data_IF_491849787598
#
_entry.id   IF_491849787598
#
_cell.length_a   1.000
_cell.length_b   1.000
_cell.length_c   1.000
_cell.angle_alpha   90.00
_cell.angle_beta   90.00
_cell.angle_gamma   90.00
#
_symmetry.space_group_name_H-M   'P 1'
#
loop_
_entity.id
_entity.type
_entity.pdbx_description
1 polymer ?
#
# COMPACT_ATOMS: atom_id res chain seq x y z
N UNK A 1 -13.71 -4.78 8.89
CA UNK A 1 -13.61 -5.81 10.12
C UNK A 1 -13.63 -4.44 11.67
N UNK A 2 -13.66 -5.81 12.80
CA UNK A 2 -13.68 -5.16 13.99
C UNK A 2 -12.51 -5.21 15.09
N UNK A 3 -11.57 -5.06 14.60
CA UNK A 3 -10.22 -5.60 15.60
C UNK A 3 -10.16 -4.94 16.51
N UNK A 4 -9.67 -6.08 17.89
CA UNK A 4 -9.90 -5.75 19.42
C UNK A 4 -8.16 -5.09 19.60
N UNK A 5 -8.07 -4.01 19.29
CA UNK A 5 -7.35 -3.07 19.21
C UNK A 5 -6.35 -2.98 20.89
N UNK A 6 -7.25 -3.15 21.73
CA UNK A 6 -6.80 -3.17 23.03
C UNK A 6 -6.18 -4.51 23.37
N UNK A 7 -6.25 -5.59 22.76
CA UNK A 7 -5.04 -6.24 23.15
C UNK A 7 -4.71 -6.84 21.96
N UNK A 8 -4.58 -5.93 21.19
CA UNK A 8 -3.00 -6.35 20.06
C UNK A 8 -1.58 -6.32 20.64
N UNK A 9 -1.20 -7.55 19.74
CA UNK A 9 0.32 -7.33 20.23
C UNK A 9 1.32 -6.97 18.42
N UNK A 10 2.02 -6.25 18.74
CA UNK A 10 2.89 -5.94 17.81
C UNK A 10 4.27 -6.93 17.93
N UNK A 11 4.73 -7.45 17.31
CA UNK A 11 5.87 -8.64 16.99
C UNK A 11 6.99 -7.88 16.19
N UNK A 12 7.41 -6.49 15.89
CA UNK A 12 8.49 -5.96 15.06
C UNK A 12 9.78 -5.74 15.92
N UNK A 13 10.97 -5.81 15.47
CA UNK A 13 12.04 -5.54 16.23
C UNK A 13 12.34 -3.97 16.88
N UNK A 14 11.37 -3.08 15.97
CA UNK A 14 11.71 -1.74 15.75
C UNK A 14 10.19 -0.76 16.42
N UNK A 15 9.40 -2.03 16.59
CA UNK A 15 8.13 -1.62 16.42
C UNK A 15 7.52 -1.12 15.00
N UNK A 16 7.81 -1.28 13.90
CA UNK A 16 7.72 -1.04 12.90
C UNK A 16 6.26 -1.14 12.35
N UNK A 17 5.89 -2.34 12.58
CA UNK A 17 4.37 -2.93 12.62
C UNK A 17 3.48 -1.84 13.02
N UNK A 18 3.54 -0.88 14.59
CA UNK A 18 2.83 -0.06 14.96
C UNK A 18 2.91 0.79 14.07
N UNK A 19 4.15 1.56 13.90
CA UNK A 19 4.40 2.74 13.16
C UNK A 19 3.56 2.58 11.89
N UNK A 20 3.74 1.28 10.36
CA UNK A 20 2.95 1.22 9.47
C UNK A 20 1.78 1.55 10.01
N UNK A 21 1.12 0.67 11.15
CA UNK A 21 -0.66 0.39 11.54
C UNK A 21 -1.06 2.19 11.81
N UNK A 22 -0.38 2.56 12.52
CA UNK A 22 -0.81 4.13 13.18
C UNK A 22 -0.63 5.36 11.39
N UNK A 23 0.62 5.03 10.83
CA UNK A 23 0.78 6.13 9.71
C UNK A 23 -0.18 6.05 8.45
N UNK A 24 -0.55 4.76 8.34
CA UNK A 24 -0.95 4.38 6.92
C UNK A 24 -2.87 3.45 6.85
N UNK A 25 -2.82 2.98 8.35
CA UNK A 25 -3.86 1.52 8.27
C UNK A 25 -5.23 1.51 9.30
N UNK A 26 -4.66 2.69 9.81
CA UNK A 26 -5.96 3.25 11.52
C UNK A 26 -6.72 3.89 11.06
N UNK A 27 -6.60 4.96 10.02
CA UNK A 27 -8.20 5.98 9.78
C UNK A 27 -8.21 6.56 8.17
N UNK A 28 -9.17 5.36 7.80
CA UNK A 28 -9.87 4.84 8.32
C UNK A 28 -8.89 3.16 8.55
N UNK A 29 -9.20 2.26 9.57
CA UNK A 29 -8.97 0.77 9.95
C UNK A 29 -9.40 0.18 8.61
N UNK A 30 -7.83 -0.42 8.33
CA UNK A 30 -7.61 -1.21 6.62
C UNK A 30 -7.35 -2.31 6.84
N UNK A 31 -8.67 -3.30 6.84
CA UNK A 31 -8.61 -5.06 6.84
C UNK A 31 -8.47 -5.51 5.81
N UNK A 32 -8.06 -6.79 5.49
CA UNK A 32 -7.91 -7.98 4.50
C UNK A 32 -7.04 -6.90 3.28
N UNK A 33 -6.07 -6.48 3.81
CA UNK A 33 -4.92 -6.18 2.77
C UNK A 33 -3.92 -7.35 2.07
N UNK A 34 -2.79 -7.07 2.00
CA UNK A 34 -2.25 -7.92 1.33
C UNK A 34 -0.40 -7.24 1.16
N UNK A 35 0.15 -8.33 2.49
CA UNK A 35 1.75 -7.63 3.00
C UNK A 35 2.64 -9.11 1.74
N UNK A 36 4.10 -8.48 1.48
CA UNK A 36 4.96 -9.56 1.09
C UNK A 36 6.12 -9.16 2.25
N UNK A 37 6.61 -10.17 2.69
CA UNK A 37 7.77 -10.10 3.76
C UNK A 37 8.70 -10.81 3.45
N UNK A 38 9.92 -10.53 3.19
CA UNK A 38 11.46 -11.23 2.81
C UNK A 38 12.51 -10.69 3.86
N UNK A 39 12.56 -11.96 4.10
CA UNK A 39 13.14 -11.75 5.16
C UNK A 39 12.39 -12.57 6.50
N UNK A 40 11.01 -13.16 6.27
CA UNK A 40 10.40 -13.66 7.06
C UNK A 40 10.82 -14.46 8.21
N UNK A 41 12.25 -15.31 8.61
CA UNK A 41 12.53 -15.77 9.89
C UNK A 41 11.51 -16.87 9.89
N UNK A 42 11.36 -16.78 11.21
CA UNK A 42 10.40 -17.95 11.92
C UNK A 42 8.56 -17.33 11.49
N UNK A 43 8.39 -16.32 11.01
CA UNK A 43 7.21 -16.17 11.20
C UNK A 43 7.01 -14.89 11.81
N UNK A 44 8.12 -15.02 13.54
CA UNK A 44 6.61 -14.47 15.02
C UNK A 44 7.85 -13.26 15.56
N UNK A 45 9.24 -13.86 15.39
CA UNK A 45 10.01 -13.26 16.24
C UNK A 45 10.30 -12.05 15.14
N UNK A 46 10.37 -10.46 15.31
CA UNK A 46 10.83 -9.39 14.53
C UNK A 46 9.98 -9.53 13.45
N UNK A 47 8.54 -10.12 13.16
CA UNK A 47 7.90 -10.03 12.08
C UNK A 47 7.16 -8.41 11.86
N UNK A 48 7.36 -8.24 10.72
CA UNK A 48 6.87 -7.09 10.55
C UNK A 48 5.36 -6.97 10.19
N UNK A 49 5.04 -8.08 9.86
CA UNK A 49 3.51 -8.63 9.18
C UNK A 49 2.67 -8.78 10.38
N UNK A 50 2.98 -9.66 11.43
CA UNK A 50 2.13 -10.95 12.43
C UNK A 50 0.97 -9.51 12.72
N UNK A 51 1.26 -8.38 13.33
CA UNK A 51 0.08 -7.60 13.83
C UNK A 51 -1.11 -7.55 12.84
N UNK A 52 -1.13 -7.35 11.27
CA UNK A 52 -1.60 -7.22 10.02
C UNK A 52 -2.42 -8.36 9.75
N UNK A 53 -1.68 -9.10 9.74
CA UNK A 53 -2.18 -10.97 9.77
C UNK A 53 -3.69 -11.59 11.13
N UNK A 54 -2.73 -10.89 12.42
CA UNK A 54 -3.68 -11.49 13.41
C UNK A 54 -5.12 -10.29 13.87
N UNK A 55 -4.78 -9.24 13.48
CA UNK A 55 -5.55 -8.24 13.74
C UNK A 55 -6.92 -7.81 12.85
N UNK A 56 -6.17 -7.55 11.97
CA UNK A 56 -6.74 -6.78 10.46
C UNK A 56 -7.55 -7.95 9.50
N UNK A 57 -6.68 -9.13 9.62
CA UNK A 57 -7.35 -10.15 8.70
C UNK A 57 -6.35 -10.17 7.66
N UNK A 58 -5.58 -9.71 7.36
CA UNK A 58 -4.28 -9.34 5.56
C UNK A 58 -3.95 -10.53 5.92
N UNK A 59 -3.88 -10.65 4.16
CA UNK A 59 -2.94 -12.29 3.80
C UNK A 59 -1.49 -11.67 3.00
N UNK A 60 -0.94 -12.94 2.66
CA UNK A 60 0.71 -12.56 2.49
C UNK A 60 1.22 -13.13 2.06
N UNK A 61 2.13 -12.69 1.43
CA UNK A 61 3.65 -14.10 0.77
C UNK A 61 4.81 -13.71 1.58
N UNK A 62 5.16 -14.98 2.40
CA UNK A 62 6.71 -14.94 3.39
C UNK A 62 7.32 -15.23 2.65
N UNK A 63 8.78 -14.82 2.63
CA UNK A 63 9.59 -15.47 2.03
C UNK A 63 10.95 -15.61 2.63
N UNK A 64 11.45 -16.55 2.77
CA UNK A 64 12.85 -16.95 3.70
C UNK A 64 13.53 -18.47 3.49
N UNK A 65 14.88 -17.94 3.19
CA UNK A 65 15.82 -18.80 2.28
C UNK A 65 16.30 -19.66 3.60
N UNK A 66 16.62 -19.55 4.21
CA UNK A 66 17.35 -20.61 5.71
C UNK A 66 16.61 -21.46 5.90
N UNK A 67 17.15 -22.81 5.61
CA UNK A 67 16.00 -23.81 5.73
C UNK A 67 15.48 -24.35 7.41
N UNK A 68 16.31 -24.28 8.56
CA UNK A 68 15.57 -23.74 9.86
C UNK A 68 14.91 -23.01 9.93
N UNK A 69 14.72 -21.53 9.82
CA UNK A 69 13.61 -20.62 9.71
C UNK A 69 12.69 -20.70 8.91
N UNK A 70 13.06 -21.49 7.50
CA UNK A 70 11.78 -21.80 6.74
C UNK A 70 10.93 -23.05 7.70
N UNK A 71 11.40 -23.90 7.98
CA UNK A 71 10.81 -24.49 8.96
C UNK A 71 9.82 -24.28 10.27
N UNK A 72 10.32 -23.24 11.00
CA UNK A 72 9.72 -23.02 11.78
C UNK A 72 8.45 -21.92 11.14
N UNK A 73 8.75 -21.01 10.77
CA UNK A 73 8.21 -20.40 9.55
C UNK A 73 6.71 -20.85 9.45
N UNK A 74 7.11 -22.46 8.38
CA UNK A 74 5.86 -23.31 8.20
C UNK A 74 5.08 -23.57 9.21
N UNK A 75 5.58 -24.22 10.34
CA UNK A 75 4.91 -24.60 11.62
C UNK A 75 4.24 -22.86 12.28
N UNK A 76 4.40 -22.00 12.18
CA UNK A 76 3.90 -20.73 13.00
C UNK A 76 3.01 -20.02 11.56
N UNK A 77 3.19 -20.11 10.54
CA UNK A 77 2.15 -19.49 9.71
C UNK A 77 1.51 -19.80 8.25
N UNK A 78 1.90 -21.23 8.13
CA UNK A 78 1.43 -21.80 7.25
C UNK A 78 -0.15 -21.76 7.24
N UNK A 79 -0.90 -21.74 6.45
CA UNK A 79 -2.71 -21.81 6.19
C UNK A 79 -3.06 -21.04 5.22
N UNK A 80 -4.28 -20.93 5.21
CA UNK A 80 -4.93 -20.15 4.23
C UNK A 80 -4.80 -18.57 3.65
N UNK A 81 -4.33 -17.99 4.78
CA UNK A 81 -3.71 -16.57 4.86
C UNK A 81 -2.69 -16.03 3.80
N UNK A 82 -1.74 -17.47 4.13
CA UNK A 82 -0.21 -17.20 4.05
C UNK A 82 0.64 -18.53 2.65
N UNK A 83 1.12 -17.48 1.83
CA UNK A 83 1.87 -18.27 0.69
C UNK A 83 3.45 -18.11 1.29
N UNK A 84 3.80 -18.91 1.48
CA UNK A 84 5.27 -19.12 1.90
C UNK A 84 6.49 -20.28 0.80
N UNK A 85 7.09 -19.07 0.43
CA UNK A 85 8.27 -18.98 -0.49
C UNK A 85 9.87 -19.63 -0.29
N UNK A 86 9.99 -21.35 0.03
CA UNK A 86 10.97 -21.23 1.31
C UNK A 86 12.42 -21.15 -0.44
N UNK A 87 12.82 -20.00 -0.39
CA UNK A 87 13.45 -19.56 -1.52
C UNK A 87 14.16 -18.39 -1.30
N UNK A 88 15.60 -17.90 -1.71
CA UNK A 88 16.06 -17.07 -1.97
C UNK A 88 15.37 -15.86 -2.78
N UNK A 89 15.75 -14.76 -3.46
CA UNK A 89 15.59 -13.97 -4.71
C UNK A 89 16.98 -13.63 -4.88
N UNK A 90 17.02 -14.15 -6.41
CA UNK A 90 18.58 -14.03 -7.17
C UNK A 90 17.92 -12.91 -8.58
N UNK A 91 18.35 -13.03 -8.97
CA UNK A 91 18.46 -12.34 -11.20
C UNK A 91 17.76 -13.76 -12.10
N UNK A 92 17.32 -13.40 -12.61
CA UNK A 92 16.99 -14.30 -13.38
C UNK A 92 17.96 -15.16 -14.58
N UNK A 93 18.03 -16.24 -14.57
CA UNK A 93 18.83 -17.11 -15.14
C UNK A 93 19.46 -17.83 -14.00
N UNK A 94 19.36 -17.23 -12.28
CA UNK A 94 19.95 -18.53 -11.27
C UNK A 94 19.26 -19.13 -10.69
N UNK A 95 19.25 -19.94 -10.43
CA UNK A 95 18.26 -21.14 -9.95
C UNK A 95 19.22 -21.48 -8.19
N UNK A 96 20.03 -21.22 -7.70
CA UNK A 96 20.83 -20.95 -6.52
C UNK A 96 21.80 -20.02 -6.04
N UNK A 97 21.67 -19.68 -4.87
CA UNK A 97 22.81 -18.68 -4.41
C UNK A 97 23.19 -19.76 -3.38
N UNK A 98 24.72 -18.93 -2.66
CA UNK A 98 25.40 -19.12 -1.70
C UNK A 98 24.74 -18.55 -0.53
N UNK A 99 24.54 -19.17 0.54
CA UNK A 99 23.44 -18.55 1.83
C UNK A 99 24.62 -18.93 2.88
N UNK A 100 24.89 -17.45 4.12
CA UNK A 100 26.03 -18.33 4.63
C UNK A 100 25.16 -17.78 6.42
N UNK A 101 25.16 -17.79 7.50
CA UNK A 101 24.29 -17.22 8.51
C UNK A 101 23.44 -18.28 8.56
N UNK A 102 22.91 -17.99 10.05
CA UNK A 102 21.69 -18.45 10.70
C UNK A 102 20.50 -17.58 11.67
N UNK A 103 19.29 -17.54 12.17
CA UNK A 103 18.90 -16.54 12.91
C UNK A 103 18.60 -15.42 12.04
N UNK A 104 18.60 -14.40 13.04
CA UNK A 104 18.04 -12.91 12.02
C UNK A 104 19.02 -12.31 11.54
N UNK A 105 20.67 -13.06 10.96
CA UNK A 105 21.47 -12.24 10.64
C UNK A 105 22.01 -12.63 9.14
N UNK A 106 21.75 -13.81 8.79
CA UNK A 106 21.78 -14.82 7.38
C UNK A 106 20.95 -13.82 6.22
N UNK A 107 22.14 -14.41 5.29
CA UNK A 107 21.97 -13.94 3.87
C UNK A 107 23.07 -14.30 2.79
N UNK A 108 23.03 -13.46 1.92
CA UNK A 108 23.95 -13.79 0.67
C UNK A 108 25.17 -13.41 0.91
N UNK A 109 26.48 -14.08 1.00
CA UNK A 109 27.59 -12.92 1.36
C UNK A 109 28.29 -12.16 1.01
N UNK A 110 27.94 -12.58 -0.52
CA UNK A 110 28.73 -11.03 -1.08
C UNK A 110 28.20 -9.97 -1.32
N UNK A 111 27.20 -9.91 -0.62
CA UNK A 111 25.42 -8.87 -0.49
C UNK A 111 26.29 -8.11 0.67
N UNK A 112 26.49 -8.67 1.92
CA UNK A 112 26.62 -8.48 3.18
C UNK A 112 27.60 -7.45 3.20
N UNK A 113 27.24 -6.48 4.40
CA UNK A 113 28.21 -5.82 4.40
C UNK A 113 29.45 -6.13 5.58
N UNK A 114 30.74 -5.09 5.00
CA UNK A 114 31.64 -5.49 6.02
C UNK A 114 31.11 -5.13 7.13
N UNK A 115 31.06 -4.60 7.80
CA UNK A 115 29.87 -4.26 9.23
C UNK A 115 29.47 -5.14 9.88
N UNK A 116 28.21 -6.03 8.96
CA UNK A 116 27.87 -6.71 9.39
C UNK A 116 27.94 -7.97 9.69
N UNK A 117 29.39 -8.28 9.01
CA UNK A 117 29.90 -9.39 9.06
C UNK A 117 30.88 -9.15 10.35
N UNK A 118 31.31 -8.06 10.58
CA UNK A 118 32.38 -7.84 12.08
C UNK A 118 31.51 -7.58 13.09
N UNK A 119 30.31 -7.23 12.68
CA UNK A 119 29.53 -7.47 13.97
C UNK A 119 28.85 -8.34 14.81
N UNK A 120 28.78 -9.34 13.63
CA UNK A 120 27.55 -10.53 13.73
C UNK A 120 28.77 -11.67 13.76
N UNK A 121 29.48 -11.95 12.84
CA UNK A 121 29.80 -13.20 12.32
C UNK A 121 31.61 -12.79 13.13
N UNK A 122 31.87 -11.99 14.06
CA UNK A 122 33.46 -11.54 14.35
C UNK A 122 34.20 -11.63 13.33
N UNK A 123 33.82 -11.55 11.83
CA UNK A 123 34.56 -11.31 11.02
C UNK A 123 34.80 -12.27 9.70
N UNK A 124 34.21 -13.30 10.36
CA UNK A 124 34.57 -14.45 9.32
C UNK A 124 32.88 -15.27 9.73
N UNK A 125 32.29 -15.08 8.44
CA UNK A 125 31.26 -15.99 8.18
C UNK A 125 31.29 -17.58 8.57
N UNK A 126 30.15 -18.14 8.54
CA UNK A 126 29.90 -19.52 8.57
C UNK A 126 30.14 -20.13 7.63
N UNK A 127 29.85 -21.53 7.07
CA UNK A 127 30.33 -21.84 5.85
C UNK A 127 28.74 -22.08 4.92
N UNK A 128 29.02 -21.49 4.15
CA UNK A 128 28.05 -21.55 2.91
C UNK A 128 27.16 -22.50 2.71
N UNK A 129 25.94 -22.51 2.64
CA UNK A 129 24.71 -23.60 1.77
C UNK A 129 24.60 -22.84 0.81
N UNK A 130 23.92 -23.95 -0.43
CA UNK A 130 23.41 -23.29 -1.59
C UNK A 130 21.92 -24.08 -1.25
N UNK A 131 21.34 -22.96 -1.57
CA UNK A 131 19.57 -22.63 -0.99
C UNK A 131 19.19 -22.37 -2.69
N UNK A 132 18.06 -22.62 -3.37
CA UNK A 132 17.26 -22.73 -4.24
C UNK A 132 16.96 -20.86 -4.41
N UNK A 133 16.87 -20.08 -5.12
CA UNK A 133 16.41 -19.17 -5.67
C UNK A 133 15.44 -18.53 -7.06
N UNK A 134 14.91 -17.27 -6.73
CA UNK A 134 14.34 -17.13 -8.08
C UNK A 134 13.86 -15.27 -7.89
N UNK A 135 13.73 -14.99 -9.24
CA UNK A 135 13.32 -13.06 -9.33
C UNK A 135 12.10 -13.12 -8.74
N UNK A 136 11.89 -12.29 -7.50
CA UNK A 136 10.66 -12.06 -6.47
C UNK A 136 9.32 -11.83 -7.60
N UNK A 137 9.30 -10.70 -8.80
CA UNK A 137 8.61 -10.67 -9.67
C UNK A 137 7.86 -12.01 -10.53
N UNK A 138 8.20 -12.85 -10.67
CA UNK A 138 8.23 -14.07 -10.58
C UNK A 138 7.33 -14.86 -9.69
N UNK A 139 7.98 -14.99 -8.31
CA UNK A 139 7.34 -15.30 -7.23
C UNK A 139 6.01 -14.95 -6.56
N UNK A 140 6.19 -13.53 -7.07
CA UNK A 140 4.53 -12.61 -6.66
C UNK A 140 3.76 -13.15 -7.81
N UNK A 141 3.63 -13.55 -8.99
CA UNK A 141 3.20 -13.61 -10.21
C UNK A 141 2.34 -15.05 -9.75
N UNK A 142 2.92 -16.03 -9.34
CA UNK A 142 3.26 -17.06 -9.37
C UNK A 142 2.17 -17.43 -8.05
N UNK A 143 2.39 -16.27 -7.09
CA UNK A 143 1.03 -16.24 -6.23
C UNK A 143 0.25 -15.96 -6.14
N UNK A 144 -0.18 -15.01 -7.25
CA UNK A 144 -1.24 -14.19 -7.56
C UNK A 144 -1.63 -13.19 -7.35
N UNK A 145 -0.10 -12.45 -6.84
CA UNK A 145 -0.28 -11.55 -6.17
C UNK A 145 -1.00 -10.36 -6.69
N UNK A 146 -1.52 -8.90 -6.76
CA UNK A 146 -2.17 -7.90 -7.93
C UNK A 146 -1.78 -6.56 -7.32
N UNK A 147 -1.71 -6.53 -5.88
CA UNK A 147 -1.28 -5.42 -5.56
C UNK A 147 -1.16 -5.59 -3.84
N UNK A 148 0.00 -4.92 -3.40
CA UNK A 148 0.52 -4.69 -2.01
C UNK A 148 0.46 -3.61 -1.42
N UNK A 149 -0.10 -4.07 -0.19
CA UNK A 149 0.08 -3.08 0.95
C UNK A 149 1.28 -2.11 1.61
N UNK A 150 1.80 -3.56 1.70
CA UNK A 150 2.99 -3.33 2.67
C UNK A 150 4.18 -4.56 2.03
N UNK A 151 5.36 -3.76 1.46
CA UNK A 151 6.01 -4.55 1.09
C UNK A 151 7.54 -4.49 1.99
N UNK A 152 7.61 -5.63 2.85
CA UNK A 152 9.09 -5.26 3.75
C UNK A 152 10.15 -6.25 2.95
N UNK A 153 11.47 -5.15 2.71
CA UNK A 153 12.50 -5.81 2.12
C UNK A 153 13.99 -5.84 3.22
N UNK A 154 13.86 -7.30 3.99
CA UNK A 154 15.15 -7.33 4.79
C UNK A 154 15.85 -8.25 4.58
N UNK A 155 17.24 -8.10 4.01
CA UNK A 155 17.20 -9.21 3.13
C UNK A 155 19.52 -9.10 3.42
N UNK A 156 19.77 -8.26 4.66
CA UNK A 156 21.14 -8.31 4.86
C UNK A 156 21.96 -8.08 4.13
N UNK A 157 21.66 -6.97 3.10
CA UNK A 157 22.67 -6.56 2.03
C UNK A 157 21.92 -6.35 0.64
N UNK A 158 21.29 -7.18 0.47
CA UNK A 158 20.76 -7.90 -0.85
C UNK A 158 19.42 -6.91 -1.16
N UNK A 159 19.23 -5.83 -0.62
CA UNK A 159 17.50 -4.89 -1.34
C UNK A 159 17.83 -4.77 -2.26
N UNK A 160 18.71 -4.04 -2.86
CA UNK A 160 18.35 -3.75 -4.01
C UNK A 160 18.33 -4.65 -5.07
N UNK A 161 19.39 -5.77 -5.11
CA UNK A 161 18.88 -6.71 -6.23
C UNK A 161 17.31 -7.52 -6.13
N UNK A 162 17.03 -7.46 -4.79
CA UNK A 162 15.54 -8.10 -4.55
C UNK A 162 14.68 -6.83 -5.64
N UNK A 163 14.55 -5.20 -5.28
CA UNK A 163 13.86 -4.29 -5.99
C UNK A 163 13.96 -4.43 -7.40
N UNK A 164 15.19 -4.63 -7.80
CA UNK A 164 16.06 -5.30 -9.27
C UNK A 164 15.16 -5.98 -10.17
N UNK A 165 14.85 -6.82 -9.31
CA UNK A 165 13.95 -8.32 -9.77
C UNK A 165 12.67 -8.50 -9.73
N UNK A 166 11.56 -7.07 -9.60
CA UNK A 166 10.79 -7.02 -8.41
C UNK A 166 9.90 -6.97 -10.42
N UNK A 167 8.43 -6.88 -10.35
CA UNK A 167 7.76 -6.76 -11.75
C UNK A 167 7.09 -5.20 -10.97
N UNK A 168 6.97 -4.40 -11.37
CA UNK A 168 6.62 -2.95 -10.98
C UNK A 168 5.44 -3.14 -11.87
N UNK A 169 4.90 -3.72 -12.43
CA UNK A 169 3.25 -3.53 -12.90
C UNK A 169 2.45 -4.42 -11.45
N UNK A 170 3.08 -4.86 -10.46
CA UNK A 170 2.31 -5.24 -9.39
C UNK A 170 2.52 -4.03 -8.55
N UNK A 171 1.49 -3.08 -8.77
CA UNK A 171 1.75 -1.98 -7.43
C UNK A 171 2.22 -1.99 -5.94
N UNK A 172 2.86 -1.11 -5.53
CA UNK A 172 3.11 -1.15 -3.84
C UNK A 172 2.61 -0.04 -3.30
N UNK A 173 1.78 0.05 -2.31
CA UNK A 173 1.17 1.16 -1.15
C UNK A 173 2.89 1.75 -0.41
N UNK A 174 3.17 1.52 -0.12
CA UNK A 174 4.52 1.30 1.60
C UNK A 174 5.19 0.36 0.90
N UNK A 175 6.57 0.50 1.06
CA UNK A 175 7.65 -0.36 1.20
C UNK A 175 8.27 0.13 2.06
N UNK A 176 9.00 -0.95 2.72
CA UNK A 176 10.17 -0.95 3.76
C UNK A 176 11.02 -1.29 3.68
N UNK A 177 12.28 -0.80 3.76
CA UNK A 177 13.50 -1.66 3.04
C UNK A 177 14.62 -1.12 4.06
N UNK A 178 15.42 -2.08 4.70
CA UNK A 178 16.32 -2.49 5.78
C UNK A 178 17.63 -0.84 4.73
N UNK A 179 18.06 -0.22 5.44
CA UNK A 179 19.45 0.72 4.48
C UNK A 179 20.72 1.01 5.67
N UNK A 180 21.75 1.34 5.26
CA UNK A 180 22.77 1.11 5.51
C UNK A 180 23.83 0.63 4.85
N UNK A 181 24.13 0.51 3.48
CA UNK A 181 25.08 -0.05 2.54
C UNK A 181 25.41 0.97 1.98
N UNK A 182 25.84 1.94 2.10
CA UNK A 182 26.68 3.19 1.16
C UNK A 182 25.86 3.33 -0.10
N UNK A 183 26.90 3.51 -1.35
CA UNK A 183 26.26 3.11 -2.63
C UNK A 183 25.01 2.63 -3.44
N UNK A 184 25.55 1.52 -2.40
CA UNK A 184 23.36 0.60 -2.90
C UNK A 184 22.51 1.21 -2.43
N UNK A 185 22.81 1.92 -1.34
CA UNK A 185 21.08 2.83 -1.02
C UNK A 185 20.91 3.74 -1.87
N UNK A 186 22.08 4.60 -2.56
CA UNK A 186 21.72 5.73 -3.60
C UNK A 186 21.06 5.28 -4.61
N UNK A 187 21.63 3.69 -5.13
CA UNK A 187 20.76 3.43 -6.46
C UNK A 187 19.65 2.83 -5.99
N UNK A 188 19.50 2.63 -4.63
CA UNK A 188 17.95 1.58 -4.53
C UNK A 188 16.81 2.92 -4.58
N UNK A 189 17.70 3.90 -4.09
CA UNK A 189 16.60 5.24 -3.86
C UNK A 189 16.30 5.57 -5.33
N UNK A 190 17.16 5.71 -6.40
CA UNK A 190 16.55 6.07 -7.22
C UNK A 190 16.52 5.21 -8.46
N UNK A 191 16.78 4.36 -8.14
CA UNK A 191 15.32 3.35 -8.82
C UNK A 191 14.33 3.03 -8.23
N UNK A 192 13.86 3.66 -6.95
CA UNK A 192 12.34 3.91 -6.61
C UNK A 192 12.15 5.26 -7.00
N UNK A 193 12.63 5.81 -7.06
CA UNK A 193 12.26 7.38 -7.74
C UNK A 193 11.67 6.93 -8.80
N UNK A 194 12.97 6.36 -9.62
CA UNK A 194 12.27 6.03 -11.39
C UNK A 194 10.97 5.55 -11.16
N UNK A 195 10.85 4.60 -10.14
CA UNK A 195 9.04 4.14 -9.73
C UNK A 195 7.72 4.87 -9.20
N UNK A 196 8.56 6.77 -9.08
CA UNK A 196 7.47 7.04 -8.37
C UNK A 196 7.36 7.18 -6.92
N UNK A 197 8.07 6.23 -5.96
CA UNK A 197 8.03 5.96 -4.77
C UNK A 197 8.95 7.34 -4.26
N UNK A 198 8.97 7.80 -3.13
CA UNK A 198 9.40 9.26 -2.16
C UNK A 198 9.66 8.13 -1.02
N UNK A 199 10.56 8.56 -0.38
CA UNK A 199 10.45 8.58 0.78
C UNK A 199 9.52 9.16 2.07
N UNK A 200 9.21 8.50 2.90
CA UNK A 200 7.95 8.96 3.88
C UNK A 200 8.36 10.50 4.32
N UNK A 201 7.49 11.35 4.67
CA UNK A 201 8.19 12.38 5.28
C UNK A 201 8.31 12.28 7.14
N UNK A 202 8.23 11.15 7.66
CA UNK A 202 7.62 11.31 8.87
C UNK A 202 9.08 9.43 8.98
N UNK A 203 9.85 9.48 10.37
CA UNK A 203 11.01 8.71 10.45
C UNK A 203 10.32 7.22 11.38
N UNK A 204 10.58 5.95 10.46
CA UNK A 204 10.07 5.11 11.20
C UNK A 204 10.82 4.32 12.16
N UNK A 205 12.01 4.56 12.64
CA UNK A 205 12.86 4.92 13.30
C UNK A 205 12.63 5.52 14.79
N UNK A 206 11.61 6.75 14.67
CA UNK A 206 10.74 7.37 16.21
C UNK A 206 9.99 5.87 17.23
N UNK A 207 9.60 5.48 16.40
CA UNK A 207 9.04 4.10 17.01
C UNK A 207 9.67 3.03 17.65
N UNK A 208 11.05 3.51 17.71
CA UNK A 208 12.11 2.26 18.25
C UNK A 208 11.93 2.76 19.60
N UNK A 209 11.92 1.66 20.59
CA UNK A 209 12.31 1.86 21.97
C UNK A 209 13.61 2.36 22.52
N UNK A 210 13.62 3.49 23.63
CA UNK A 210 15.12 3.75 23.76
C UNK A 210 15.50 2.52 24.65
N UNK A 211 17.31 2.42 24.44
CA UNK A 211 17.75 1.19 24.80
C UNK A 211 17.97 0.12 23.87
N UNK A 212 17.38 0.28 22.73
CA UNK A 212 17.03 -1.13 22.40
C UNK A 212 17.78 -1.03 20.98
N UNK A 213 18.31 -2.35 20.24
CA UNK A 213 18.68 -2.17 18.75
C UNK A 213 18.30 -2.26 17.92
N UNK A 214 17.81 -0.89 17.48
CA UNK A 214 17.30 -0.67 16.18
C UNK A 214 17.64 -1.14 14.79
N UNK A 215 16.61 -1.51 14.12
CA UNK A 215 16.85 -1.71 12.28
C UNK A 215 16.95 -0.21 11.48
N UNK A 216 17.36 -0.27 10.63
CA UNK A 216 17.81 0.90 9.68
C UNK A 216 17.18 1.26 8.40
N UNK A 217 15.73 0.68 9.43
CA UNK A 217 14.91 0.79 8.09
C UNK A 217 14.14 2.17 7.43
N UNK A 218 13.77 2.22 6.16
CA UNK A 218 13.31 3.68 5.19
C UNK A 218 12.30 3.27 4.61
N UNK A 219 10.87 4.27 5.08
CA UNK A 219 10.03 3.76 4.71
C UNK A 219 9.66 4.60 3.08
N UNK A 220 9.18 3.73 2.48
CA UNK A 220 9.36 4.29 1.01
C UNK A 220 7.35 4.64 0.59
N UNK A 221 6.76 5.43 -0.36
CA UNK A 221 5.49 4.96 -0.51
C UNK A 221 5.41 6.04 -1.69
N UNK A 222 4.05 5.43 -2.40
CA UNK A 222 4.18 6.18 -3.33
C UNK A 222 2.90 6.90 -3.33
N UNK A 223 3.15 8.28 -3.56
CA UNK A 223 2.51 9.73 -3.47
C UNK A 223 1.02 9.23 -3.75
N UNK A 224 0.54 9.05 -4.89
CA UNK A 224 -0.44 8.49 -5.92
C UNK A 224 -0.79 7.03 -5.15
N UNK A 225 -1.62 6.43 -4.28
CA UNK A 225 -2.24 5.37 -4.20
C UNK A 225 -2.59 4.94 -4.67
N UNK A 226 -1.82 3.71 -5.60
CA UNK A 226 -2.54 3.06 -6.90
C UNK A 226 -3.78 2.38 -6.41
N UNK A 227 -4.97 2.72 -5.80
CA UNK A 227 -5.86 2.16 -5.30
C UNK A 227 -6.55 1.34 -6.59
N UNK A 228 -6.34 -0.08 -7.08
CA UNK A 228 -7.09 -0.55 -8.01
C UNK A 228 -8.05 -0.62 -7.67
N UNK A 229 -9.54 -0.81 -7.69
CA UNK A 229 -11.00 -0.15 -7.33
C UNK A 229 -11.00 0.30 -6.11
N UNK A 230 -12.00 1.16 -5.79
CA UNK A 230 -12.58 2.04 -5.14
C UNK A 230 -13.55 2.71 -5.47
N UNK A 231 -14.84 3.13 -4.73
CA UNK A 231 -15.93 3.66 -4.96
C UNK A 231 -15.95 5.21 -5.04
N UNK A 232 -16.09 6.26 -6.05
CA UNK A 232 -16.83 7.25 -6.05
C UNK A 232 -18.17 7.72 -6.31
N UNK A 233 -18.38 8.72 -5.41
CA UNK A 233 -19.27 9.09 -6.31
C UNK A 233 -19.49 10.91 -6.41
N UNK A 234 -19.86 11.04 -7.36
CA UNK A 234 -20.26 12.20 -8.04
C UNK A 234 -21.26 12.77 -8.57
N UNK A 235 -21.29 14.03 -7.67
CA UNK A 235 -23.11 14.82 -8.10
C UNK A 235 -22.32 15.90 -8.53
N UNK A 236 -23.55 16.34 -9.90
CA UNK A 236 -23.60 16.66 -11.10
C UNK A 236 -21.91 16.38 -12.14
N UNK A 237 -22.32 15.48 -12.04
CA UNK A 237 -21.46 14.39 -13.25
C UNK A 237 -21.58 15.05 -14.56
N UNK A 238 -22.49 15.85 -14.79
CA UNK A 238 -22.82 16.34 -16.20
C UNK A 238 -22.73 15.47 -17.48
N UNK A 239 -22.18 15.45 -18.46
CA UNK A 239 -22.35 14.19 -19.72
C UNK A 239 -21.67 13.43 -19.15
N UNK A 240 -20.67 12.87 -17.72
CA UNK A 240 -19.54 12.35 -17.18
C UNK A 240 -18.22 11.93 -17.96
N UNK A 241 -18.31 12.98 -19.35
CA UNK A 241 -16.70 12.98 -19.88
C UNK A 241 -16.06 14.53 -19.93
N UNK A 242 -16.95 15.44 -20.21
CA UNK A 242 -16.29 16.85 -19.98
C UNK A 242 -16.35 17.43 -18.50
N UNK A 243 -15.03 17.52 -18.13
CA UNK A 243 -14.84 18.10 -17.12
C UNK A 243 -15.22 17.25 -15.87
N UNK A 244 -15.06 15.68 -15.76
CA UNK A 244 -15.43 14.70 -15.10
C UNK A 244 -13.99 14.46 -14.00
N UNK A 245 -14.19 14.35 -12.93
CA UNK A 245 -13.50 14.84 -11.75
C UNK A 245 -13.12 12.95 -11.65
N UNK A 246 -13.94 11.89 -11.96
CA UNK A 246 -13.75 10.58 -11.85
C UNK A 246 -13.79 9.77 -12.71
N UNK A 247 -13.40 10.36 -14.15
CA UNK A 247 -13.10 9.12 -15.28
C UNK A 247 -11.71 8.93 -15.30
N UNK A 248 -10.97 9.60 -14.74
CA UNK A 248 -9.30 9.24 -14.59
C UNK A 248 -9.99 7.54 -13.99
N UNK A 249 -10.24 7.72 -12.48
CA UNK A 249 -10.31 6.47 -11.54
C UNK A 249 -11.02 5.33 -12.15
N UNK A 250 -12.03 5.29 -13.03
CA UNK A 250 -12.74 4.49 -13.85
C UNK A 250 -11.97 3.98 -14.65
N UNK A 251 -10.88 4.68 -16.04
CA UNK A 251 -10.07 4.04 -16.80
C UNK A 251 -8.97 3.23 -16.19
N UNK A 252 -8.07 4.19 -15.69
CA UNK A 252 -7.03 3.49 -15.20
C UNK A 252 -6.73 3.01 -13.19
N UNK A 253 -8.02 3.01 -12.61
CA UNK A 253 -7.51 2.40 -11.20
C UNK A 253 -8.83 1.64 -11.08
N UNK A 254 -9.63 1.03 -12.15
CA UNK A 254 -10.58 0.38 -12.09
C UNK A 254 -11.62 0.61 -10.99
N UNK A 255 -11.69 1.46 -10.58
CA UNK A 255 -13.04 1.95 -9.78
C UNK A 255 -14.44 1.97 -10.36
N UNK A 256 -15.10 1.79 -9.51
CA UNK A 256 -16.75 1.99 -9.62
C UNK A 256 -17.22 3.24 -8.98
N UNK A 257 -18.35 3.58 -9.48
CA UNK A 257 -18.77 4.59 -8.90
C UNK A 257 -20.45 5.00 -9.21
N UNK A 258 -20.87 5.86 -8.28
CA UNK A 258 -21.96 6.31 -8.38
C UNK A 258 -22.04 7.45 -9.35
N UNK A 259 -22.43 8.40 -10.28
CA UNK A 259 -22.59 9.65 -11.11
C UNK A 259 -23.93 10.21 -10.80
N UNK A 260 -24.37 11.44 -10.36
CA UNK A 260 -25.63 11.67 -10.00
C UNK A 260 -26.09 13.09 -11.18
N UNK A 261 -26.81 12.72 -12.18
CA UNK A 261 -27.53 14.32 -12.48
C UNK A 261 -28.92 14.57 -12.69
N UNK A 262 -29.29 15.50 -12.97
CA UNK A 262 -30.77 15.74 -12.86
C UNK A 262 -31.38 16.60 -13.87
N UNK A 263 -30.44 17.63 -14.69
CA UNK A 263 -30.61 18.28 -16.21
C UNK A 263 -30.79 17.05 -17.17
N UNK A 264 -31.75 16.72 -17.47
CA UNK A 264 -32.02 16.09 -18.86
C UNK A 264 -31.38 15.96 -20.22
N UNK A 265 -30.48 16.39 -20.50
CA UNK A 265 -30.30 16.35 -21.91
C UNK A 265 -28.51 16.23 -20.88
N UNK A 266 -27.89 16.38 -20.16
CA UNK A 266 -26.64 15.80 -19.77
C UNK A 266 -27.06 14.32 -19.07
N UNK A 267 -28.30 14.21 -18.48
CA UNK A 267 -28.34 12.28 -18.09
C UNK A 267 -28.58 11.78 -19.90
N UNK A 268 -29.05 11.73 -20.67
CA UNK A 268 -28.96 11.73 -21.58
C UNK A 268 -27.71 11.62 -22.28
N UNK A 269 -26.64 12.26 -22.03
CA UNK A 269 -25.41 11.83 -22.80
C UNK A 269 -24.40 11.20 -21.65
N UNK A 270 -24.59 11.45 -20.40
CA UNK A 270 -24.00 10.47 -19.10
C UNK A 270 -24.46 9.50 -19.45
N UNK A 271 -25.60 8.59 -19.79
CA UNK A 271 -26.30 7.45 -20.01
C UNK A 271 -25.21 7.07 -21.23
N UNK A 272 -25.16 7.48 -22.32
CA UNK A 272 -24.66 7.02 -23.52
C UNK A 272 -23.15 6.41 -23.09
N UNK A 273 -22.45 7.94 -22.17
CA UNK A 273 -20.81 7.94 -22.23
C UNK A 273 -20.22 7.28 -21.27
N UNK A 274 -21.43 6.63 -19.74
CA UNK A 274 -20.61 6.00 -18.65
C UNK A 274 -21.28 5.40 -18.27
N UNK A 275 -22.67 4.67 -18.83
CA UNK A 275 -23.83 3.24 -18.75
C UNK A 275 -22.69 2.30 -18.95
N UNK A 276 -22.64 1.33 -17.53
CA UNK A 276 -21.93 0.04 -17.97
C UNK A 276 -21.74 -0.56 -16.57
N UNK A 277 -21.26 -1.89 -16.70
CA UNK A 277 -20.75 -2.51 -15.42
C UNK A 277 -20.33 -1.52 -14.47
N UNK A 278 -19.08 -0.43 -14.71
CA UNK A 278 -18.63 -0.04 -13.45
C UNK A 278 -19.41 0.95 -12.57
N UNK A 279 -20.86 1.61 -13.50
CA UNK A 279 -21.15 2.83 -12.81
C UNK A 279 -22.72 2.54 -13.20
N UNK A 280 -23.13 2.76 -11.36
CA UNK A 280 -24.61 3.19 -11.29
C UNK A 280 -25.26 4.70 -11.59
N UNK A 281 -25.74 4.83 -12.48
CA UNK A 281 -26.70 6.27 -13.17
C UNK A 281 -27.44 6.35 -11.94
N UNK A 282 -27.45 7.89 -11.53
CA UNK A 282 -29.12 8.16 -11.08
C UNK A 282 -29.44 9.10 -11.42
N UNK A 283 -30.39 9.71 -12.27
CA UNK A 283 -31.02 10.57 -13.91
C UNK A 283 -31.88 11.41 -12.47
N UNK A 284 -31.21 11.61 -11.55
CA UNK A 284 -32.51 12.17 -10.55
C UNK A 284 -32.06 13.24 -9.68
N UNK A 285 -32.81 14.46 -8.97
CA UNK A 285 -32.23 15.33 -8.07
C UNK A 285 -31.98 14.51 -6.71
N UNK A 286 -31.03 14.67 -5.82
CA UNK A 286 -30.33 14.10 -4.77
C UNK A 286 -31.89 14.06 -3.70
N UNK A 287 -32.00 12.80 -3.43
CA UNK A 287 -32.87 12.96 -2.56
C UNK A 287 -32.58 13.05 -0.98
N UNK A 288 -33.06 12.91 -0.13
CA UNK A 288 -33.44 13.19 1.37
C UNK A 288 -32.67 11.68 2.04
N UNK A 289 -31.72 11.88 3.00
CA UNK A 289 -31.38 10.86 3.95
C UNK A 289 -30.44 9.78 3.10
N UNK A 290 -29.74 10.38 2.29
CA UNK A 290 -28.66 9.70 1.24
C UNK A 290 -29.45 8.54 0.19
N UNK A 291 -30.69 8.24 0.40
CA UNK A 291 -31.88 7.00 -0.45
C UNK A 291 -30.81 6.34 -2.05
N UNK A 292 -30.63 7.57 -2.32
CA UNK A 292 -30.00 7.04 -3.23
C UNK A 292 -28.59 5.94 -3.57
N UNK A 293 -27.61 6.41 -2.34
CA UNK A 293 -26.28 5.81 -2.03
C UNK A 293 -27.20 4.06 -1.61
N UNK A 294 -27.93 4.00 -0.62
CA UNK A 294 -28.29 3.07 0.01
C UNK A 294 -28.99 1.91 -1.50
N UNK A 295 -29.60 2.57 -2.31
CA UNK A 295 -30.66 1.72 -3.13
C UNK A 295 -29.25 1.60 -4.66
N UNK A 296 -28.15 2.19 -4.55
CA UNK A 296 -26.89 1.98 -5.40
C UNK A 296 -26.09 0.53 -4.58
N UNK A 297 -26.35 0.77 -3.81
CA UNK A 297 -25.79 -0.30 -2.41
C UNK A 297 -24.35 0.12 -2.35
N UNK A 298 -24.17 1.18 -1.77
CA UNK A 298 -23.10 1.99 -1.31
C UNK A 298 -22.69 1.72 0.24
N UNK A 299 -22.00 1.47 0.36
CA UNK A 299 -21.53 1.42 2.19
C UNK A 299 -20.51 1.72 2.43
N UNK A 300 -19.39 2.14 2.20
CA UNK A 300 -18.28 3.38 2.22
C UNK A 300 -18.09 3.88 1.04
N UNK A 301 -17.45 5.23 0.81
CA UNK A 301 -16.87 5.89 -0.41
C UNK A 301 -15.48 6.45 -0.04
N UNK A 302 -14.86 6.36 -0.87
CA UNK A 302 -13.21 6.93 -1.00
C UNK A 302 -12.58 7.99 -1.47
N UNK A 303 -13.77 8.53 -2.52
CA UNK A 303 -14.20 9.99 -2.92
C UNK A 303 -15.53 10.56 -3.36
N UNK A 304 -16.19 11.03 -2.38
CA UNK A 304 -17.05 11.76 -2.71
C UNK A 304 -17.07 13.33 -3.28
N UNK A 305 -17.56 13.56 -4.08
CA UNK A 305 -17.12 15.03 -5.00
C UNK A 305 -18.79 15.21 -5.00
N UNK A 306 -19.21 17.00 -4.99
CA UNK A 306 -20.39 17.63 -4.86
C UNK A 306 -19.83 18.60 -5.83
N UNK A 307 -20.43 19.24 -7.05
CA UNK A 307 -20.08 20.19 -7.92
C UNK A 307 -21.26 20.18 -8.81
N UNK A 308 -22.26 20.89 -7.68
CA UNK A 308 -23.99 21.56 -8.80
C UNK A 308 -23.47 22.87 -8.34
N UNK A 309 -24.46 23.44 -9.28
CA UNK A 309 -24.62 25.19 -9.16
C UNK A 309 -25.25 25.01 -8.52
N UNK A 310 -24.65 25.62 -7.35
CA UNK A 310 -26.08 26.55 -6.10
C UNK A 310 -26.30 25.85 -4.94
N UNK A 311 -26.69 23.95 -4.77
CA UNK A 311 -27.29 23.25 -4.39
C UNK A 311 -26.58 22.85 -3.80
N UNK A 312 -25.45 22.91 -3.38
CA UNK A 312 -24.43 22.06 -2.67
C UNK A 312 -24.91 21.94 -1.31
N UNK A 313 -25.49 22.87 -0.81
CA UNK A 313 -25.63 22.65 0.95
C UNK A 313 -26.60 21.89 0.93
N UNK A 314 -27.96 22.07 -0.27
CA UNK A 314 -29.10 21.00 0.06
C UNK A 314 -28.39 19.47 -0.30
N UNK A 315 -27.26 19.24 -1.28
CA UNK A 315 -26.73 17.75 -1.39
C UNK A 315 -26.22 17.68 0.30
N UNK A 316 -25.78 18.16 0.79
CA UNK A 316 -24.87 18.03 2.25
C UNK A 316 -26.09 17.74 3.30
N UNK A 317 -26.88 18.24 3.31
CA UNK A 317 -27.92 18.29 4.00
C UNK A 317 -28.79 16.95 4.12
N UNK A 318 -29.04 17.15 2.68
CA UNK A 318 -29.79 15.55 2.23
C UNK A 318 -28.89 14.25 2.20
N UNK A 319 -27.50 13.94 2.82
CA UNK A 319 -26.64 12.74 2.93
C UNK A 319 -26.74 12.37 4.25
N UNK A 320 -26.80 11.08 3.61
CA UNK A 320 -26.26 10.39 5.15
C UNK A 320 -25.14 10.13 5.37
N UNK A 321 -24.57 10.68 6.29
CA UNK A 321 -23.37 10.86 7.37
C UNK A 321 -22.83 9.76 8.07
N UNK A 322 -23.83 8.31 8.46
CA UNK A 322 -23.14 7.80 8.61
C UNK A 322 -22.91 7.00 7.67
N UNK A 323 -22.32 6.87 6.31
CA UNK A 323 -21.79 6.19 5.20
C UNK A 323 -20.42 6.88 5.36
N UNK A 324 -19.30 6.21 5.79
CA UNK A 324 -18.01 6.57 5.95
C UNK A 324 -17.44 7.26 4.60
N UNK A 325 -16.96 7.89 4.78
CA UNK A 325 -16.52 9.06 3.78
C UNK A 325 -15.21 9.54 3.85
N UNK A 326 -13.86 8.74 3.01
CA UNK A 326 -12.44 9.12 2.82
C UNK A 326 -11.68 10.18 1.99
N UNK A 327 -12.61 11.10 1.49
CA UNK A 327 -12.38 12.44 0.82
C UNK A 327 -13.32 12.76 0.34
N UNK A 328 -13.75 14.22 0.58
CA UNK A 328 -14.64 14.77 0.23
C UNK A 328 -14.59 15.86 0.00
N UNK A 329 -14.78 16.24 -1.33
CA UNK A 329 -14.86 17.24 -2.23
C UNK A 329 -15.89 18.32 -2.52
N UNK A 330 -15.68 19.44 -2.37
CA UNK A 330 -16.84 20.26 -2.64
C UNK A 330 -16.78 21.62 -3.09
N UNK A 331 -17.26 21.65 -4.39
CA UNK A 331 -16.81 23.19 -4.99
C UNK A 331 -17.91 23.90 -4.51
N UNK A 332 -17.08 25.08 -4.28
CA UNK A 332 -17.76 26.45 -3.70
C UNK A 332 -18.17 27.71 -4.31
N UNK A 333 -18.83 27.59 -4.57
CA UNK A 333 -19.41 28.59 -5.60
C UNK A 333 -18.54 30.22 -5.25
N UNK A 334 -17.86 30.80 -6.50
CA UNK A 334 -17.12 32.25 -5.90
C UNK A 334 -18.16 33.48 -5.99
N UNK A 335 -18.18 33.37 -4.66
CA UNK A 335 -18.57 34.70 -4.42
C UNK A 335 -17.17 35.51 -4.33
N UNK A 336 -17.08 36.69 -4.41
CA UNK A 336 -15.90 37.86 -4.94
C UNK A 336 -14.82 37.63 -4.34
N UNK A 337 -14.51 36.66 -3.04
CA UNK A 337 -12.87 37.00 -2.33
C UNK A 337 -12.50 36.02 -2.25
N UNK A 338 -12.12 35.29 -3.28
CA UNK A 338 -11.13 34.18 -3.44
C UNK A 338 -10.37 33.88 -4.24
N UNK A 339 -10.19 34.50 -5.35
CA UNK A 339 -9.49 34.25 -6.11
C UNK A 339 -7.69 34.00 -5.56
N UNK A 340 -7.64 35.39 -4.75
CA UNK A 340 -5.90 34.85 -3.86
C UNK A 340 -5.59 33.52 -3.40
N UNK A 341 -6.47 32.32 -2.83
CA UNK A 341 -6.75 31.52 -2.20
C UNK A 341 -5.93 30.44 -3.24
N UNK A 342 -6.92 29.96 -4.17
CA UNK A 342 -6.38 29.53 -5.31
C UNK A 342 -4.91 29.41 -6.23
N UNK A 343 -4.41 30.81 -5.95
CA UNK A 343 -2.93 31.47 -6.43
C UNK A 343 -2.11 30.61 -5.75
N UNK A 344 -1.98 30.67 -4.75
CA UNK A 344 -1.01 30.66 -3.09
C UNK A 344 -0.70 29.10 -3.32
N UNK A 345 -2.34 28.14 -3.59
CA UNK A 345 -1.62 26.42 -3.56
C UNK A 345 -1.07 26.22 -4.39
N UNK A 346 -1.13 26.78 -5.54
CA UNK A 346 -0.37 26.06 -7.15
C UNK A 346 1.32 26.38 -7.19
N UNK A 347 1.91 27.44 -6.01
CA UNK A 347 2.86 27.85 -6.35
C UNK A 347 3.53 26.95 -5.08
N UNK A 348 2.81 26.44 -3.66
CA UNK A 348 3.53 25.46 -3.35
C UNK A 348 3.81 24.02 -3.62
N UNK A 349 2.96 23.91 -4.86
CA UNK A 349 3.02 22.51 -5.19
C UNK A 349 3.76 22.05 -6.70
N UNK A 350 4.23 23.41 -7.14
CA UNK A 350 5.30 23.82 -7.75
C UNK A 350 4.87 23.63 -9.52
N UNK A 351 3.45 23.36 -9.78
CA UNK A 351 2.78 23.51 -10.86
C UNK A 351 2.66 24.81 -11.65
#
# INVERSE_FOLDING_TARGET
CQPNLKKAKYHSQSREDEALFLNYFNRPIICGGVYVEIGALDGLLFSNTKFFEDNLNWTGVLIEAQPDNVKKLKKNRSGKRNVIIPKAVCPEGQSHVNFSGAKAVGGVPDLMPEGHVKKFFKGVLPKPIQVPCRPIGKMLQEAGVKAIDIFIVDVEGAELMVLETMDWTIPIKVLVVEMGRGDRDEKLIDLLSSKGYKKSTWNIRGFCLPGKSCTNNQVFEHPFPIICGGVYVEIGALDGLLISNTKYFEDNLNWTGVLNEAQPDNVKKLLKNRSGKRNVIIPEAVCPEGKMLHDAGITAIDIFIVDVEGAELMVLENMDWTIPIKVLVVEIGQGDRDEKAATDTRSQLGI
#
